data_IF_472275265067
#
_entry.id   IF_472275265067
#
_cell.length_a   1.000
_cell.length_b   1.000
_cell.length_c   1.000
_cell.angle_alpha   90.00
_cell.angle_beta   90.00
_cell.angle_gamma   90.00
#
_symmetry.space_group_name_H-M   'P 1'
#
loop_
_entity.id
_entity.type
_entity.pdbx_description
1 polymer ?
#
# COMPACT_ATOMS: atom_id res chain seq x y z
N UNK A 1 -5.84 -1.61 27.51
CA UNK A 1 -5.76 -0.52 26.36
C UNK A 1 -4.82 -0.83 25.18
N UNK A 2 -3.51 -0.71 25.70
CA UNK A 2 -2.37 -1.28 24.89
C UNK A 2 -2.76 -2.88 24.14
N UNK A 3 -3.31 -3.83 25.06
CA UNK A 3 -3.48 -4.96 24.58
C UNK A 3 -4.40 -5.28 23.09
N UNK A 4 -5.43 -3.77 23.43
CA UNK A 4 -6.61 -3.81 22.80
C UNK A 4 -5.79 -3.18 20.77
N UNK A 5 -4.89 -2.57 21.62
CA UNK A 5 -4.45 -1.26 20.62
C UNK A 5 -3.59 -2.31 19.67
N UNK A 6 -2.97 -3.38 20.09
CA UNK A 6 -2.04 -3.82 19.47
C UNK A 6 -2.41 -5.28 19.09
N UNK A 7 -4.15 -5.70 19.40
CA UNK A 7 -4.74 -6.55 18.77
C UNK A 7 -5.28 -5.87 17.59
N UNK A 8 -5.80 -4.72 17.49
CA UNK A 8 -6.12 -4.23 16.56
C UNK A 8 -5.27 -4.06 15.31
N UNK A 9 -4.18 -3.65 15.76
CA UNK A 9 -3.11 -3.54 14.52
C UNK A 9 -2.59 -4.83 13.80
N UNK A 10 -2.62 -6.13 14.51
CA UNK A 10 -2.73 -7.56 13.97
C UNK A 10 -3.79 -7.55 13.40
N UNK A 11 -4.60 -7.50 13.65
CA UNK A 11 -6.32 -7.29 12.92
C UNK A 11 -5.93 -6.83 11.13
N UNK A 12 -5.61 -5.56 11.29
CA UNK A 12 -5.45 -4.12 10.07
C UNK A 12 -4.10 -5.23 9.21
N UNK A 13 -2.87 -5.89 9.91
CA UNK A 13 -1.86 -6.21 8.97
C UNK A 13 -2.12 -7.37 8.33
N UNK A 14 -3.10 -8.75 8.73
CA UNK A 14 -3.35 -10.17 8.70
C UNK A 14 -4.54 -9.44 7.60
N UNK A 15 -5.47 -8.28 7.35
CA UNK A 15 -5.64 -7.90 6.41
C UNK A 15 -5.43 -7.48 5.27
N UNK A 16 -4.02 -6.59 5.76
CA UNK A 16 -3.32 -6.36 4.53
C UNK A 16 -2.92 -7.53 3.15
N UNK A 17 -1.95 -8.65 4.22
CA UNK A 17 -1.56 -9.49 3.84
C UNK A 17 -2.54 -10.07 2.85
N UNK A 18 -3.25 -10.18 3.77
CA UNK A 18 -4.16 -11.18 2.99
C UNK A 18 -5.25 -10.64 1.43
N UNK A 19 -4.87 -9.23 1.67
CA UNK A 19 -5.48 -8.77 0.36
C UNK A 19 -4.28 -8.67 -0.99
N UNK A 20 -3.41 -7.94 -0.20
CA UNK A 20 -1.97 -8.23 -1.04
C UNK A 20 -1.93 -9.23 -2.10
N UNK A 21 -2.28 -10.51 -1.18
CA UNK A 21 -2.02 -12.01 -1.86
C UNK A 21 -2.90 -12.22 -2.62
N UNK A 22 -4.05 -11.68 -2.41
CA UNK A 22 -5.51 -11.75 -3.29
C UNK A 22 -4.99 -10.98 -4.51
N UNK A 23 -4.54 -9.80 -4.63
CA UNK A 23 -4.70 -9.00 -5.39
C UNK A 23 -3.45 -9.84 -6.66
N UNK A 24 -2.10 -10.69 -5.87
CA UNK A 24 -1.43 -10.82 -6.67
C UNK A 24 -1.41 -12.36 -6.82
N UNK A 25 -2.77 -13.02 -6.57
CA UNK A 25 -2.84 -13.97 -7.22
C UNK A 25 -4.29 -14.08 -8.70
N UNK A 26 -4.30 -12.09 -9.13
CA UNK A 26 -5.19 -12.30 -9.84
C UNK A 26 -6.29 -11.73 -9.33
N UNK A 27 -6.69 -11.29 -8.54
CA UNK A 27 -8.01 -11.27 -7.48
C UNK A 27 -9.03 -11.80 -7.82
N UNK A 28 -8.43 -12.71 -7.77
CA UNK A 28 -10.11 -14.00 -8.83
C UNK A 28 -10.99 -13.68 -7.82
N UNK A 29 -12.61 -13.82 -8.66
CA UNK A 29 -13.79 -13.44 -7.58
C UNK A 29 -14.21 -14.28 -7.20
N UNK A 30 -15.25 -14.44 -6.31
CA UNK A 30 -16.02 -15.25 -5.45
C UNK A 30 -15.82 -15.94 -4.33
N UNK A 31 -13.94 -14.94 -3.87
CA UNK A 31 -13.61 -15.03 -2.60
C UNK A 31 -14.33 -14.29 -1.21
N UNK A 32 -13.34 -14.02 -0.67
CA UNK A 32 -13.44 -13.03 0.53
C UNK A 32 -13.57 -11.79 0.43
N UNK A 33 -12.80 -11.42 -1.15
CA UNK A 33 -12.47 -10.14 -1.38
C UNK A 33 -13.55 -9.74 -2.68
N UNK A 34 -14.01 -8.55 -2.29
CA UNK A 34 -14.61 -8.29 -3.80
C UNK A 34 -13.97 -7.33 -5.09
N UNK A 35 -13.75 -7.25 -6.31
CA UNK A 35 -12.91 -6.47 -7.01
C UNK A 35 -13.90 -5.45 -7.24
N UNK A 36 -15.07 -5.02 -6.54
CA UNK A 36 -16.20 -3.74 -6.65
C UNK A 36 -16.13 -3.24 -5.46
N UNK A 37 -14.98 -3.31 -4.22
CA UNK A 37 -14.67 -2.67 -3.17
C UNK A 37 -13.92 -1.96 -2.84
N UNK A 38 -14.03 -0.72 -2.12
CA UNK A 38 -12.20 -0.31 -1.42
C UNK A 38 -12.19 -1.16 -0.76
N UNK A 39 -11.37 -0.75 0.09
CA UNK A 39 -10.80 -1.42 1.89
C UNK A 39 -11.66 -1.59 2.88
N UNK A 40 -12.18 -0.62 3.24
CA UNK A 40 -13.49 -0.78 4.09
C UNK A 40 -14.28 -1.80 3.81
N UNK A 41 -14.95 -2.27 3.09
CA UNK A 41 -15.98 -2.90 3.04
C UNK A 41 -15.51 -4.31 2.33
N UNK A 42 -13.90 -4.38 2.20
CA UNK A 42 -13.29 -5.62 2.14
C UNK A 42 -12.84 -6.03 3.49
N UNK A 43 -12.60 -5.27 4.02
CA UNK A 43 -11.88 -5.33 5.99
C UNK A 43 -13.13 -5.91 6.53
N UNK A 44 -14.59 -5.44 6.39
CA UNK A 44 -15.34 -5.79 7.03
C UNK A 44 -15.60 -7.07 6.50
N UNK A 45 -15.65 -7.64 5.32
CA UNK A 45 -15.98 -8.97 4.61
C UNK A 45 -15.03 -9.99 5.51
N UNK A 46 -13.75 -9.25 5.23
CA UNK A 46 -12.69 -10.14 6.00
C UNK A 46 -13.04 -10.67 7.00
N UNK A 47 -13.04 -9.56 8.43
CA UNK A 47 -13.08 -9.79 9.65
C UNK A 47 -14.15 -10.63 10.02
N UNK A 48 -15.74 -10.46 8.88
CA UNK A 48 -16.75 -11.23 8.93
C UNK A 48 -16.44 -12.72 8.82
N UNK A 49 -15.78 -12.82 8.05
CA UNK A 49 -15.81 -14.27 7.56
C UNK A 49 -14.39 -15.30 8.60
N UNK A 50 -13.58 -14.57 8.81
CA UNK A 50 -13.16 -14.88 10.69
C UNK A 50 -13.45 -14.60 11.79
N UNK A 51 -15.03 -14.31 11.78
CA UNK A 51 -15.80 -14.17 13.54
C UNK A 51 -15.48 -13.10 14.56
N UNK A 52 -14.70 -11.96 13.75
CA UNK A 52 -13.85 -10.78 14.24
C UNK A 52 -14.85 -10.17 14.25
N UNK A 53 -14.90 -8.91 15.69
CA UNK A 53 -15.70 -7.97 15.52
C UNK A 53 -14.99 -6.59 14.73
N UNK A 54 -15.99 -5.96 13.89
CA UNK A 54 -15.14 -5.07 12.70
C UNK A 54 -14.93 -3.63 13.02
N UNK A 55 -15.52 -3.24 14.56
CA UNK A 55 -15.66 -1.76 14.36
C UNK A 55 -14.81 -1.28 14.95
N UNK A 56 -13.66 -1.46 15.82
CA UNK A 56 -12.41 -1.10 15.92
C UNK A 56 -11.84 -1.41 15.08
N UNK A 57 -11.40 -2.16 13.96
CA UNK A 57 -11.01 -2.54 13.21
C UNK A 57 -11.24 -1.02 12.08
N UNK A 58 -11.97 -1.09 11.43
CA UNK A 58 -12.64 0.13 10.82
C UNK A 58 -12.34 1.57 11.38
N UNK A 59 -12.53 1.77 12.72
CA UNK A 59 -12.38 2.82 13.08
C UNK A 59 -10.90 3.22 12.92
N UNK A 60 -9.57 1.87 13.26
CA UNK A 60 -8.57 2.27 13.19
C UNK A 60 -8.15 2.70 11.78
N UNK A 61 -8.92 1.95 10.73
CA UNK A 61 -8.23 1.69 9.05
C UNK A 61 -8.62 3.45 8.83
N UNK A 62 -9.72 3.92 9.26
CA UNK A 62 -9.86 5.32 9.12
C UNK A 62 -9.49 6.52 9.80
N UNK A 63 -9.00 6.23 11.05
CA UNK A 63 -8.21 7.06 11.84
C UNK A 63 -6.40 7.17 10.73
N UNK A 64 -6.61 5.71 10.38
CA UNK A 64 -4.91 6.17 9.43
C UNK A 64 -5.36 6.77 8.48
N UNK A 65 -6.01 6.41 7.40
CA UNK A 65 -6.80 7.29 6.20
C UNK A 65 -6.84 9.15 6.91
N UNK A 66 -7.07 9.04 8.02
CA UNK A 66 -7.27 10.48 8.51
C UNK A 66 -5.78 11.38 8.64
N UNK A 67 -5.57 10.73 9.20
CA UNK A 67 -4.08 10.95 10.05
C UNK A 67 -2.58 11.31 8.23
N UNK A 68 -2.56 10.40 7.22
CA UNK A 68 -2.72 10.60 5.97
C UNK A 68 -3.51 11.23 5.17
N UNK A 69 -3.96 12.22 5.71
CA UNK A 69 -4.93 13.32 4.78
C UNK A 69 -5.67 13.18 3.98
N UNK A 70 -6.20 11.77 4.26
CA UNK A 70 -7.21 11.48 3.02
C UNK A 70 -8.71 11.47 3.50
N UNK A 71 -9.45 11.44 2.79
CA UNK A 71 -10.81 11.35 2.82
C UNK A 71 -11.24 9.68 3.30
N UNK A 72 -11.91 9.56 4.61
CA UNK A 72 -12.06 8.13 5.06
C UNK A 72 -13.17 7.15 4.61
N UNK A 73 -14.03 7.96 3.57
CA UNK A 73 -15.37 7.31 2.70
C UNK A 73 -14.74 6.77 1.63
N UNK A 74 -14.10 7.48 1.30
CA UNK A 74 -13.54 7.63 -0.63
C UNK A 74 -11.68 7.85 -0.46
N UNK A 75 -11.07 7.10 0.30
CA UNK A 75 -9.59 7.43 0.41
C UNK A 75 -9.01 7.55 -0.88
N UNK A 76 -8.95 6.89 -2.22
CA UNK A 76 -8.20 7.18 -3.27
C UNK A 76 -8.84 7.47 -4.64
N UNK A 77 -10.13 7.98 -4.16
CA UNK A 77 -10.90 8.75 -5.06
C UNK A 77 -11.01 10.24 -5.12
N UNK A 78 -10.99 10.99 -6.30
CA UNK A 78 -11.47 12.30 -6.66
C UNK A 78 -13.16 12.65 -5.81
N UNK A 79 -14.28 11.42 -6.06
CA UNK A 79 -15.04 11.43 -5.68
C UNK A 79 -16.60 10.67 -5.87
N UNK A 80 -17.29 10.33 -5.45
CA UNK A 80 -18.34 9.39 -5.72
C UNK A 80 -18.35 8.99 -6.87
N UNK A 81 -18.43 10.12 -8.22
CA UNK A 81 -18.15 9.21 -9.88
C UNK A 81 -16.96 8.55 -9.60
N UNK A 82 -15.92 8.90 -9.74
CA UNK A 82 -14.82 8.10 -9.65
C UNK A 82 -15.37 6.99 -9.03
N UNK A 83 -15.14 6.29 -8.00
CA UNK A 83 -15.48 5.53 -7.55
C UNK A 83 -16.92 4.75 -7.87
N UNK A 84 -17.75 5.20 -8.15
CA UNK A 84 -19.01 4.11 -9.06
C UNK A 84 -18.50 3.38 -10.31
N UNK A 85 -17.45 4.38 -10.85
CA UNK A 85 -16.79 4.20 -12.26
C UNK A 85 -15.98 2.85 -11.99
N UNK A 86 -15.42 2.80 -11.09
CA UNK A 86 -14.49 1.98 -10.81
C UNK A 86 -15.30 0.63 -10.15
N UNK A 87 -16.28 0.67 -9.18
CA UNK A 87 -16.89 -0.21 -8.89
C UNK A 87 -18.04 -0.93 -9.99
N UNK A 88 -18.48 -0.11 -11.23
CA UNK A 88 -18.81 -0.50 -12.15
C UNK A 88 -18.45 -1.38 -13.00
N UNK A 89 -16.99 -1.14 -13.13
CA UNK A 89 -15.98 -2.22 -13.77
C UNK A 89 -15.40 -3.21 -13.45
N UNK A 90 -15.52 -3.59 -12.02
CA UNK A 90 -14.80 -4.09 -11.33
C UNK A 90 -13.38 -3.95 -10.89
N UNK A 91 -13.56 -2.73 -11.11
CA UNK A 91 -11.97 -1.76 -10.99
C UNK A 91 -11.52 -1.48 -10.03
N UNK A 92 -12.23 -1.27 -8.86
CA UNK A 92 -11.79 -1.03 -7.34
C UNK A 92 -10.46 -1.47 -7.14
N UNK A 93 -10.14 -2.62 -6.91
CA UNK A 93 -8.74 -3.46 -6.60
C UNK A 93 -8.08 -3.18 -7.24
N UNK A 94 -8.24 -1.97 -8.84
CA UNK A 94 -6.88 -2.04 -9.12
C UNK A 94 -6.52 -0.64 -9.34
N UNK A 95 -7.25 0.17 -8.70
CA UNK A 95 -7.26 1.57 -7.98
C UNK A 95 -5.41 1.79 -7.66
N UNK A 96 -4.36 2.34 -8.36
CA UNK A 96 -2.87 2.42 -7.78
C UNK A 96 -2.44 2.56 -6.47
N UNK A 97 -3.70 4.23 -6.49
CA UNK A 97 -3.00 4.57 -4.67
C UNK A 97 -3.37 3.73 -3.29
N UNK A 98 -5.03 3.25 -4.09
CA UNK A 98 -5.19 1.39 -2.97
C UNK A 98 -4.18 0.06 -2.66
N UNK A 99 -3.63 0.11 -4.11
CA UNK A 99 -2.82 -1.04 -3.94
C UNK A 99 -1.26 -0.55 -3.16
N UNK A 100 -0.97 0.71 -3.95
CA UNK A 100 0.32 1.36 -2.94
C UNK A 100 0.00 1.28 -1.71
N UNK A 101 -1.16 1.82 -1.01
CA UNK A 101 -1.42 1.97 0.46
C UNK A 101 -1.43 0.27 1.03
N UNK A 102 -1.95 -0.65 0.61
CA UNK A 102 -2.28 -2.45 1.19
C UNK A 102 -0.56 -2.70 0.79
N UNK A 103 0.24 -2.23 0.02
CA UNK A 103 1.58 -2.80 0.05
C UNK A 103 3.01 -2.40 0.97
N UNK A 104 2.32 -1.07 1.61
CA UNK A 104 2.87 0.04 2.14
C UNK A 104 2.61 -0.44 3.83
N UNK A 105 1.39 -1.07 3.81
CA UNK A 105 1.07 -1.34 5.29
C UNK A 105 1.48 -3.25 5.60
N UNK A 106 2.16 -3.53 4.76
CA UNK A 106 2.60 -5.16 4.44
C UNK A 106 3.96 -5.05 5.08
N UNK A 107 4.73 -4.32 5.17
CA UNK A 107 6.33 -4.13 5.17
C UNK A 107 6.92 -4.78 4.15
N UNK A 108 6.28 -4.82 2.90
CA UNK A 108 6.78 -5.24 1.34
C UNK A 108 8.27 -4.62 1.51
N UNK A 109 9.65 -5.27 1.79
CA UNK A 109 10.17 -4.47 1.71
C UNK A 109 10.75 -3.62 0.37
N UNK A 110 11.05 -2.63 0.02
CA UNK A 110 10.93 -1.94 -1.27
C UNK A 110 12.31 -2.79 -1.97
N UNK A 111 12.52 -2.89 -3.28
CA UNK A 111 13.14 -3.94 -4.01
C UNK A 111 14.68 -3.59 -3.83
N UNK A 112 14.89 -5.07 -3.64
CA UNK A 112 16.36 -5.02 -2.91
C UNK A 112 17.69 -3.44 -3.56
N UNK A 113 17.41 -3.25 -4.61
CA UNK A 113 17.87 -2.53 -5.70
C UNK A 113 17.90 -1.42 -5.24
N UNK A 114 16.34 -0.21 -4.69
CA UNK A 114 16.10 0.75 -4.64
C UNK A 114 16.72 0.61 -2.97
N UNK A 115 16.99 -0.21 -2.18
CA UNK A 115 17.29 -0.57 -0.91
C UNK A 115 18.75 -0.09 -0.80
N UNK A 116 19.25 -0.34 -1.87
CA UNK A 116 20.86 -0.57 -1.90
C UNK A 116 21.19 1.12 -2.50
N UNK A 117 20.51 1.12 -3.82
CA UNK A 117 20.79 2.58 -3.86
C UNK A 117 20.39 4.05 -3.19
N UNK A 118 19.13 3.76 -2.09
CA UNK A 118 19.02 4.39 -0.98
C UNK A 118 19.72 4.35 0.18
N UNK A 119 20.81 3.80 0.44
CA UNK A 119 21.76 3.16 1.01
C UNK A 119 23.07 4.16 0.92
N UNK A 120 23.43 3.99 -0.60
CA UNK A 120 24.86 4.83 -1.31
C UNK A 120 24.06 5.88 -1.24
N UNK A 121 23.29 6.60 -1.22
CA UNK A 121 22.88 8.19 -1.43
C UNK A 121 22.94 8.19 0.10
N UNK A 122 22.76 7.58 1.09
CA UNK A 122 22.87 8.40 2.45
C UNK A 122 24.44 8.25 2.77
N UNK A 123 25.13 7.49 2.21
CA UNK A 123 26.54 7.04 2.55
C UNK A 123 27.09 8.41 1.62
N UNK A 124 26.87 8.77 0.85
CA UNK A 124 27.40 9.74 -0.02
C UNK A 124 27.20 11.20 0.68
N UNK A 125 26.06 11.03 1.23
CA UNK A 125 25.50 12.62 1.63
C UNK A 125 26.14 12.61 3.09
N UNK A 126 26.41 11.66 3.84
CA UNK A 126 26.96 11.72 5.22
C UNK A 126 28.75 11.96 5.16
N UNK A 127 29.21 11.61 3.63
CA UNK A 127 30.55 11.90 3.73
C UNK A 127 30.52 13.05 3.15
N UNK A 128 29.49 13.43 2.52
CA UNK A 128 29.76 15.36 2.13
C UNK A 128 31.36 15.52 1.02
N UNK A 129 31.31 14.49 -0.03
CA UNK A 129 31.75 15.16 -1.09
C UNK A 129 31.29 16.23 -1.75
N UNK A 130 32.37 16.71 -2.46
CA UNK A 130 31.61 18.51 -3.45
C UNK A 130 31.19 17.95 -4.26
N UNK A 131 30.03 19.05 -3.98
CA UNK A 131 28.89 18.28 -5.23
C UNK A 131 28.84 18.36 -6.50
N UNK A 132 30.36 19.23 -6.95
CA UNK A 132 30.84 18.69 -7.80
C UNK A 132 31.51 17.61 -8.76
N UNK A 133 31.75 16.50 -7.90
CA UNK A 133 32.55 15.22 -7.69
C UNK A 133 30.84 14.03 -8.25
N UNK A 134 31.02 13.91 -9.36
CA UNK A 134 30.55 12.80 -10.08
C UNK A 134 29.71 11.48 -9.19
N UNK A 135 29.82 11.86 -7.96
CA UNK A 135 29.24 10.29 -6.59
C UNK A 135 28.03 10.94 -6.16
N UNK A 136 28.16 12.44 -6.04
CA UNK A 136 26.36 12.82 -5.73
C UNK A 136 25.39 12.42 -7.02
N UNK A 137 26.03 12.82 -8.29
CA UNK A 137 24.62 12.40 -9.75
C UNK A 137 24.57 10.97 -9.41
N UNK A 138 25.93 10.29 -9.45
CA UNK A 138 25.72 8.48 -9.82
C UNK A 138 24.59 8.44 -8.84
N UNK A 139 24.84 8.99 -7.31
CA UNK A 139 23.76 8.00 -6.48
C UNK A 139 22.33 8.75 -6.32
N UNK A 140 21.96 9.80 -6.92
CA UNK A 140 20.54 10.22 -7.63
C UNK A 140 20.27 9.51 -8.44
N UNK A 141 20.92 9.36 -9.70
CA UNK A 141 20.78 8.60 -10.59
C UNK A 141 20.39 7.26 -10.75
N UNK A 142 20.94 6.67 -9.80
CA UNK A 142 20.94 5.26 -9.12
C UNK A 142 19.43 5.03 -8.71
N UNK A 143 19.35 6.04 -7.67
CA UNK A 143 18.16 5.83 -6.82
C UNK A 143 16.88 6.07 -7.87
N UNK A 144 16.94 6.71 -8.61
CA UNK A 144 15.91 7.84 -9.45
C UNK A 144 16.07 6.31 -11.03
N UNK A 145 16.48 5.57 -11.01
CA UNK A 145 16.71 4.49 -12.18
C UNK A 145 15.87 3.02 -10.91
N UNK A 146 16.27 2.94 -9.89
CA UNK A 146 15.65 1.52 -9.09
C UNK A 146 14.14 2.28 -8.96
N UNK A 147 13.80 3.08 -8.39
CA UNK A 147 12.64 3.88 -8.00
C UNK A 147 11.81 3.55 -9.68
N UNK A 148 12.24 4.10 -10.83
CA UNK A 148 11.52 3.19 -11.85
C UNK A 148 11.62 2.29 -12.31
N UNK A 149 12.32 1.33 -12.28
CA UNK A 149 12.14 -0.12 -11.90
C UNK A 149 11.58 -0.79 -11.39
N UNK A 150 11.66 -0.29 -10.02
CA UNK A 150 10.28 -0.68 -9.00
C UNK A 150 9.09 -0.23 -9.61
N UNK A 151 8.80 0.92 -10.38
CA UNK A 151 7.51 0.60 -10.89
C UNK A 151 6.82 0.02 -12.36
N UNK A 152 7.78 -0.35 -12.91
CA UNK A 152 7.98 -1.39 -14.30
C UNK A 152 7.93 -2.76 -13.99
N UNK A 153 8.59 -2.96 -12.85
CA UNK A 153 8.51 -4.62 -12.52
C UNK A 153 6.75 -4.66 -11.98
N UNK A 154 6.69 -3.24 -11.63
CA UNK A 154 5.08 -3.28 -10.23
C UNK A 154 3.99 -3.58 -11.50
N UNK A 155 4.17 -2.87 -12.61
CA UNK A 155 3.42 -3.00 -14.06
C UNK A 155 3.55 -4.08 -14.53
N UNK A 156 4.42 -5.05 -14.46
CA UNK A 156 4.59 -6.47 -15.67
C UNK A 156 4.32 -7.59 -14.79
N UNK A 157 3.91 -7.45 -13.42
CA UNK A 157 3.20 -8.64 -12.59
C UNK A 157 4.01 -9.70 -12.79
N UNK A 158 5.00 -10.11 -11.23
CA UNK A 158 5.54 -11.34 -11.11
C UNK A 158 4.79 -11.91 -10.73
#
# INVERSE_FOLDING_TARGET
>A
MQEIKENIRQQLYGFYIAYDLWLKNGAKPGGVFSQNYGLCANLFDYLTLIGTPCEAALEQLHADFRSAGLNEALPFNEGKEHYHEERGHNMCHMNPARVAWVRAQTGQPAPEGLVKAVRFYEQVKRENPPVETGAWKDAVDWVLEEACQAVNIRIKGE
#
